data_IF_734118489814
#
_entry.id   IF_734118489814
#
_cell.length_a   1.000
_cell.length_b   1.000
_cell.length_c   1.000
_cell.angle_alpha   90.00
_cell.angle_beta   90.00
_cell.angle_gamma   90.00
#
_symmetry.space_group_name_H-M   'P 1'
#
loop_
_entity.id
_entity.type
_entity.pdbx_description
1 polymer ?
#
# COMPACT_ATOMS: atom_id res chain seq x y z
N UNK A 1 3.50 -12.22 19.96
CA UNK A 1 3.21 -12.94 18.77
C UNK A 1 2.58 -12.09 17.19
N UNK A 2 3.55 -11.34 17.24
CA UNK A 2 2.66 -10.19 16.12
C UNK A 2 3.90 -10.27 15.29
N UNK A 3 5.43 -10.45 15.29
CA UNK A 3 6.38 -10.34 14.51
C UNK A 3 6.44 -11.22 13.59
N UNK A 4 5.28 -12.28 13.21
CA UNK A 4 5.02 -13.30 12.08
C UNK A 4 4.60 -12.68 10.91
N UNK A 5 3.68 -11.62 11.30
CA UNK A 5 2.67 -11.03 9.97
C UNK A 5 3.52 -10.18 8.79
N UNK A 6 3.81 -9.30 9.32
CA UNK A 6 4.66 -8.30 8.45
C UNK A 6 5.66 -9.14 7.49
N UNK A 7 7.03 -9.76 8.61
CA UNK A 7 7.67 -10.13 7.86
C UNK A 7 7.48 -11.36 7.07
N UNK A 8 6.43 -11.83 7.61
CA UNK A 8 6.02 -13.41 6.69
C UNK A 8 5.71 -12.95 5.26
N UNK A 9 4.96 -11.90 5.16
CA UNK A 9 4.84 -11.46 3.74
C UNK A 9 5.62 -10.74 3.15
N UNK A 10 6.14 -9.80 3.37
CA UNK A 10 7.75 -9.29 3.00
C UNK A 10 8.98 -10.00 2.69
N UNK A 11 8.82 -11.80 3.39
CA UNK A 11 9.60 -12.53 2.85
C UNK A 11 8.84 -13.58 2.27
N UNK A 12 8.04 -13.27 1.42
CA UNK A 12 7.31 -13.83 0.32
C UNK A 12 6.32 -15.24 0.68
N UNK A 13 6.23 -15.15 2.00
CA UNK A 13 6.00 -16.93 2.52
C UNK A 13 4.17 -16.32 3.13
N UNK A 14 3.50 -15.50 2.62
CA UNK A 14 2.06 -14.90 2.75
C UNK A 14 1.63 -15.50 1.60
N UNK A 15 0.03 -15.43 1.86
CA UNK A 15 -0.95 -15.87 0.53
C UNK A 15 -1.43 -14.24 -0.27
N UNK A 16 -0.61 -14.54 -1.96
CA UNK A 16 -0.95 -13.91 -2.50
C UNK A 16 -1.89 -12.68 -2.53
N UNK A 17 -3.15 -13.51 -2.34
CA UNK A 17 -4.68 -13.45 -2.98
C UNK A 17 -4.50 -12.44 -1.61
N UNK A 18 -4.15 -13.00 0.11
CA UNK A 18 -4.59 -12.29 0.70
C UNK A 18 -3.96 -10.51 0.92
N UNK A 19 -2.54 -10.61 1.25
CA UNK A 19 -1.93 -9.30 0.74
C UNK A 19 -2.19 -8.33 -0.55
N UNK A 20 -2.53 -8.62 -1.52
CA UNK A 20 -3.19 -8.18 -2.77
C UNK A 20 -4.77 -7.13 -2.59
N UNK A 21 -5.96 -8.38 -1.94
CA UNK A 21 -6.42 -7.74 -1.72
C UNK A 21 -7.04 -6.96 -0.28
N UNK A 22 -6.47 -7.55 0.61
CA UNK A 22 -6.89 -6.91 2.28
C UNK A 22 -6.01 -5.93 2.58
N UNK A 23 -4.27 -5.97 2.24
CA UNK A 23 -3.82 -5.06 2.26
C UNK A 23 -3.36 -4.04 1.54
N UNK A 24 -3.36 -4.38 -0.05
CA UNK A 24 -3.34 -3.76 -1.40
C UNK A 24 -4.53 -2.77 -1.67
N UNK A 25 -5.52 -3.37 -1.80
CA UNK A 25 -7.00 -2.98 -2.19
C UNK A 25 -7.73 -2.32 -0.80
N UNK A 26 -8.13 -3.00 0.17
CA UNK A 26 -8.85 -3.13 1.07
C UNK A 26 -8.54 -2.22 1.67
N UNK A 27 -7.51 -2.00 2.52
CA UNK A 27 -6.74 -1.94 3.87
C UNK A 27 -6.84 -0.06 2.83
N UNK A 28 -5.76 -0.13 1.88
CA UNK A 28 -5.10 1.05 1.37
C UNK A 28 -6.37 2.20 0.95
N UNK A 29 -7.50 1.65 0.48
CA UNK A 29 -8.64 2.61 0.11
C UNK A 29 -9.22 2.89 1.51
N UNK A 30 -9.31 2.14 2.73
CA UNK A 30 -9.90 2.30 3.51
C UNK A 30 -8.85 3.58 4.40
N UNK A 31 -7.38 3.52 4.22
CA UNK A 31 -6.57 4.29 4.88
C UNK A 31 -6.56 5.89 4.60
N UNK A 32 -6.57 5.28 2.97
CA UNK A 32 -7.36 6.96 1.89
C UNK A 32 -7.96 7.68 2.30
N UNK A 33 -9.04 6.73 2.29
CA UNK A 33 -10.94 7.24 2.48
C UNK A 33 -10.57 8.19 4.10
N UNK A 34 -10.21 7.28 4.98
CA UNK A 34 -10.12 8.05 6.37
C UNK A 34 -9.40 9.24 6.36
N UNK A 35 -8.28 9.24 6.35
CA UNK A 35 -7.49 10.39 6.15
C UNK A 35 -7.80 11.71 5.45
N UNK A 36 -8.63 11.59 4.11
CA UNK A 36 -9.35 12.17 3.30
C UNK A 36 -10.37 13.06 4.16
N UNK A 37 -11.28 12.25 4.75
CA UNK A 37 -12.03 12.71 5.67
C UNK A 37 -12.06 13.47 6.91
N UNK A 38 -10.91 12.26 7.30
CA UNK A 38 -10.42 13.35 8.59
C UNK A 38 -9.87 14.70 8.40
N UNK A 39 -9.32 14.58 7.13
CA UNK A 39 -8.64 16.09 6.30
C UNK A 39 -10.01 17.56 6.26
N UNK A 40 -10.75 16.78 5.72
CA UNK A 40 -12.27 17.51 5.21
C UNK A 40 -12.70 18.12 6.54
N UNK A 41 -13.30 16.98 7.43
CA UNK A 41 -13.60 17.45 8.54
C UNK A 41 -12.87 18.27 9.28
N UNK A 42 -11.50 19.03 9.31
CA UNK A 42 -11.07 19.83 9.87
C UNK A 42 -9.74 19.27 10.81
N UNK A 43 -9.79 18.21 10.71
CA UNK A 43 -9.09 17.41 12.04
C UNK A 43 -7.30 17.47 12.02
N UNK A 44 -7.65 17.57 10.29
CA UNK A 44 -5.64 17.15 10.38
C UNK A 44 -5.11 18.77 9.86
N UNK A 45 -4.14 19.05 10.71
CA UNK A 45 -3.41 20.26 9.89
C UNK A 45 -2.73 19.67 8.33
N UNK A 46 -2.44 20.72 7.80
CA UNK A 46 -1.63 20.25 6.59
C UNK A 46 -0.38 19.19 6.59
N UNK A 47 0.85 19.73 7.61
CA UNK A 47 1.40 19.23 8.29
C UNK A 47 0.96 17.40 8.82
N UNK A 48 -0.06 17.44 9.42
CA UNK A 48 -0.45 15.80 9.79
C UNK A 48 -0.69 15.31 8.51
N UNK A 49 -1.37 15.87 7.73
CA UNK A 49 -1.35 15.16 6.50
C UNK A 49 -0.36 14.73 5.57
N UNK A 50 0.78 15.77 5.50
CA UNK A 50 2.16 14.91 5.14
C UNK A 50 2.64 13.84 5.82
N UNK A 51 2.36 13.96 6.82
CA UNK A 51 3.25 12.60 7.89
C UNK A 51 2.36 11.55 7.64
N UNK A 52 0.93 11.37 7.56
CA UNK A 52 0.22 10.65 6.80
C UNK A 52 0.48 9.87 5.82
N UNK A 53 0.48 10.93 4.64
CA UNK A 53 1.13 10.30 3.28
C UNK A 53 2.84 9.79 3.37
N UNK A 54 3.77 10.33 3.94
CA UNK A 54 4.90 9.75 4.08
C UNK A 54 4.90 8.34 4.73
N UNK A 55 3.72 7.97 5.82
CA UNK A 55 3.16 6.85 6.15
C UNK A 55 2.59 5.49 5.06
N UNK A 56 1.94 5.98 4.11
CA UNK A 56 1.46 5.64 3.02
C UNK A 56 2.34 5.17 2.57
N UNK A 57 3.08 5.73 2.09
CA UNK A 57 4.49 5.45 1.45
C UNK A 57 5.31 4.18 1.38
N UNK A 58 5.85 4.33 2.88
CA UNK A 58 6.27 3.48 3.36
C UNK A 58 5.44 1.78 3.38
N UNK A 59 3.90 1.66 4.05
CA UNK A 59 3.06 1.05 3.48
C UNK A 59 3.35 0.26 1.86
N UNK A 60 2.87 1.30 1.41
CA UNK A 60 3.19 1.11 -0.07
C UNK A 60 4.13 -0.17 -0.84
N UNK A 61 5.39 0.56 -0.20
CA UNK A 61 7.05 -0.57 -0.70
C UNK A 61 6.27 -1.53 0.06
N UNK A 62 6.09 -1.44 1.47
CA UNK A 62 5.25 -3.05 2.10
C UNK A 62 5.08 -3.67 0.91
N UNK A 63 3.41 -3.47 0.63
CA UNK A 63 2.67 -4.04 -0.11
C UNK A 63 3.75 -4.35 -1.69
N UNK A 64 4.19 -3.39 -1.97
CA UNK A 64 4.88 -3.79 -3.46
C UNK A 64 5.87 -4.74 -2.97
N UNK A 65 6.49 -4.72 -2.14
CA UNK A 65 7.77 -5.90 -1.90
C UNK A 65 7.54 -7.44 -1.75
N UNK A 66 6.17 -7.27 -0.53
CA UNK A 66 5.54 -8.54 -0.46
C UNK A 66 4.19 -8.89 -1.52
N UNK A 67 3.88 -8.30 -2.32
CA UNK A 67 3.48 -8.88 -3.18
C UNK A 67 4.24 -9.57 -4.17
N UNK A 68 5.28 -9.01 -4.59
CA UNK A 68 6.34 -9.35 -5.53
C UNK A 68 6.88 -10.55 -5.54
N UNK A 69 7.60 -10.96 -4.52
CA UNK A 69 8.03 -11.93 -3.18
C UNK A 69 6.78 -13.17 -3.46
N UNK A 70 5.66 -12.60 -3.08
CA UNK A 70 4.98 -13.67 -2.81
C UNK A 70 3.47 -14.10 -4.35
N UNK A 71 3.71 -13.15 -5.38
CA UNK A 71 3.74 -13.64 -6.72
C UNK A 71 5.34 -14.39 -7.17
N UNK A 72 6.40 -14.49 -6.73
CA UNK A 72 7.27 -14.88 -7.65
C UNK A 72 7.51 -16.16 -6.97
N UNK A 73 6.71 -16.99 -5.85
CA UNK A 73 6.62 -17.85 -5.61
C UNK A 73 5.59 -18.69 -6.33
N UNK A 74 4.90 -18.17 -6.96
CA UNK A 74 3.82 -19.02 -8.02
C UNK A 74 3.82 -19.21 -9.04
N UNK A 75 5.44 -19.03 -9.70
CA UNK A 75 5.68 -18.74 -11.02
C UNK A 75 4.89 -17.98 -12.15
N UNK A 76 4.81 -18.66 -13.48
CA UNK A 76 3.87 -18.18 -14.17
C UNK A 76 2.29 -18.04 -14.02
N UNK A 77 1.88 -17.71 -13.00
CA UNK A 77 0.35 -17.68 -12.68
C UNK A 77 -0.06 -16.53 -13.34
N UNK A 78 -1.07 -16.23 -14.57
CA UNK A 78 -1.25 -15.25 -14.94
C UNK A 78 -1.58 -14.28 -14.09
N UNK A 79 -2.89 -14.84 -13.09
CA UNK A 79 -2.94 -13.77 -11.76
C UNK A 79 -1.63 -12.84 -10.93
N UNK A 80 -0.88 -14.18 -10.97
CA UNK A 80 0.56 -13.43 -9.93
C UNK A 80 1.31 -12.43 -11.02
N UNK A 81 1.09 -12.42 -12.26
CA UNK A 81 1.99 -11.43 -13.62
C UNK A 81 0.76 -10.02 -13.32
N UNK A 82 -0.32 -10.49 -12.88
CA UNK A 82 -1.44 -9.27 -13.05
C UNK A 82 -1.52 -8.20 -11.57
N UNK A 83 -1.07 -9.35 -10.62
CA UNK A 83 -1.12 -8.52 -8.90
C UNK A 83 0.30 -7.65 -9.18
N UNK A 84 1.17 -8.26 -10.13
CA UNK A 84 2.23 -7.20 -9.68
C UNK A 84 2.43 -5.79 -11.04
N UNK A 85 1.61 -6.24 -11.78
CA UNK A 85 1.76 -5.24 -12.77
C UNK A 85 0.64 -4.19 -12.14
N UNK A 86 -0.36 -4.60 -11.55
CA UNK A 86 -1.70 -3.62 -10.85
C UNK A 86 -0.98 -2.91 -9.34
N UNK A 87 -0.21 -3.58 -8.58
CA UNK A 87 0.42 -3.26 -7.68
C UNK A 87 1.65 -1.93 -7.93
N UNK A 88 2.11 -2.27 -8.70
CA UNK A 88 3.24 -0.88 -9.71
C UNK A 88 2.31 0.15 -9.95
N UNK A 89 1.54 -0.24 -10.55
CA UNK A 89 0.37 0.62 -11.28
C UNK A 89 -0.07 1.91 -9.85
N UNK A 90 -0.48 0.94 -9.16
CA UNK A 90 -0.84 1.51 -7.93
C UNK A 90 0.06 2.45 -7.30
N UNK A 91 1.40 1.90 -6.97
CA UNK A 91 2.43 2.83 -6.38
C UNK A 91 2.95 4.05 -7.19
N UNK A 92 2.77 3.49 -8.98
CA UNK A 92 3.01 5.14 -9.22
C UNK A 92 2.24 5.77 -9.18
N UNK A 93 0.33 5.69 -8.86
CA UNK A 93 -0.68 6.38 -8.60
C UNK A 93 -0.67 7.14 -7.46
N UNK A 94 0.27 6.42 -5.76
CA UNK A 94 0.01 6.88 -4.67
C UNK A 94 1.29 7.89 -5.04
N UNK A 95 2.63 7.64 -5.62
CA UNK A 95 3.31 8.93 -5.82
C UNK A 95 2.90 9.85 -6.59
N UNK A 96 2.35 9.84 -7.54
CA UNK A 96 1.84 11.03 -7.82
C UNK A 96 0.72 12.06 -6.89
N UNK A 97 -0.33 11.18 -6.39
CA UNK A 97 -1.37 12.03 -5.65
C UNK A 97 -0.78 12.17 -3.94
N UNK A 98 0.51 11.45 -3.30
CA UNK A 98 1.23 11.96 -2.43
C UNK A 98 2.02 12.63 -2.72
N UNK A 99 2.85 12.78 -3.86
CA UNK A 99 3.46 14.05 -4.08
C UNK A 99 3.18 15.59 -4.16
N UNK A 100 2.26 15.35 -4.85
CA UNK A 100 1.58 16.69 -4.84
C UNK A 100 0.91 17.34 -3.42
N UNK A 101 0.34 16.35 -2.55
CA UNK A 101 0.08 16.81 -1.16
C UNK A 101 1.20 17.26 -0.34
N UNK A 102 2.13 16.20 -0.70
CA UNK A 102 3.93 16.92 -0.19
C UNK A 102 4.19 18.45 -0.36
N UNK A 103 4.23 18.63 -1.83
CA UNK A 103 4.75 19.78 -2.84
C UNK A 103 4.25 20.85 -2.63
N UNK A 104 2.90 20.25 -3.07
CA UNK A 104 1.66 21.71 -3.26
C UNK A 104 0.49 21.85 -2.49
N UNK A 105 0.19 21.02 -1.52
CA UNK A 105 -0.81 21.19 -0.50
C UNK A 105 0.00 21.64 0.82
#
# INVERSE_FOLDING_TARGET
MSEFFFVRYWSGRGNLWRVFWICGVLLSSLAIGLITWAYSAGWFSHLQLKMAVLVLFAYTIWILVSVWRCAARRGDDYYAILARWLTVAWALNAIFVGGFVLLDL
#
